data_IF_618833794928
#
_entry.id   IF_618833794928
#
_cell.length_a   1.000
_cell.length_b   1.000
_cell.length_c   1.000
_cell.angle_alpha   90.00
_cell.angle_beta   90.00
_cell.angle_gamma   90.00
#
_symmetry.space_group_name_H-M   'P 1'
#
loop_
_entity.id
_entity.type
_entity.pdbx_description
1 polymer ?
#
# COMPACT_ATOMS: atom_id res chain seq x y z
N UNK A 1 -25.85 -9.03 -13.52
CA UNK A 1 -24.76 -8.22 -13.97
C UNK A 1 -23.64 -8.86 -14.20
N UNK A 2 -23.09 -8.49 -15.93
CA UNK A 2 -21.95 -9.09 -16.65
C UNK A 2 -21.06 -8.88 -15.58
N UNK A 3 -19.86 -9.43 -15.64
CA UNK A 3 -18.81 -9.47 -15.15
C UNK A 3 -17.75 -8.35 -15.58
N UNK A 4 -18.37 -7.68 -16.89
CA UNK A 4 -17.79 -6.66 -17.28
C UNK A 4 -18.00 -5.30 -16.79
N UNK A 5 -19.54 -5.31 -16.20
CA UNK A 5 -20.80 -4.34 -16.19
C UNK A 5 -20.01 -3.96 -14.43
N UNK A 6 -19.86 -4.98 -13.50
CA UNK A 6 -18.86 -5.06 -12.35
C UNK A 6 -17.59 -4.39 -12.30
N UNK A 7 -16.73 -4.76 -13.21
CA UNK A 7 -15.02 -4.11 -13.27
C UNK A 7 -15.28 -2.77 -14.09
N UNK A 8 -16.18 -2.34 -14.71
CA UNK A 8 -16.39 -1.01 -15.13
C UNK A 8 -16.84 -0.15 -13.68
N UNK A 9 -17.29 -0.88 -12.83
CA UNK A 9 -18.02 0.39 -11.89
C UNK A 9 -17.36 0.21 -11.02
N UNK A 10 -15.77 -0.60 -10.80
CA UNK A 10 -14.72 -0.63 -9.70
C UNK A 10 -13.99 0.10 -10.69
N UNK A 11 -14.09 0.39 -11.70
CA UNK A 11 -12.53 1.23 -12.46
C UNK A 11 -13.01 3.06 -12.34
N UNK A 12 -14.20 2.83 -12.35
CA UNK A 12 -15.09 4.09 -12.15
C UNK A 12 -14.65 4.95 -10.89
N UNK A 13 -15.14 3.82 -9.90
CA UNK A 13 -15.26 3.99 -8.54
C UNK A 13 -13.71 4.51 -7.84
N UNK A 14 -12.37 3.39 -8.54
CA UNK A 14 -11.05 3.78 -8.49
C UNK A 14 -10.57 5.24 -9.17
N UNK A 15 -10.86 5.81 -10.55
CA UNK A 15 -10.66 6.72 -11.14
C UNK A 15 -11.60 7.81 -9.94
N UNK A 16 -12.64 7.97 -9.60
CA UNK A 16 -13.11 9.00 -8.44
C UNK A 16 -12.89 8.94 -7.29
N UNK A 17 -12.15 8.07 -6.70
CA UNK A 17 -11.15 8.08 -5.52
C UNK A 17 -9.42 8.63 -6.16
N UNK A 18 -9.03 8.56 -6.50
CA UNK A 18 -8.09 9.22 -7.31
C UNK A 18 -8.30 10.52 -7.55
N UNK A 19 -8.88 10.98 -8.30
CA UNK A 19 -9.40 11.94 -8.99
C UNK A 19 -9.58 13.01 -7.00
N UNK A 20 -10.64 12.87 -6.32
CA UNK A 20 -10.20 12.93 -5.15
C UNK A 20 -9.04 12.83 -4.14
N UNK A 21 -8.54 12.50 -4.29
CA UNK A 21 -7.13 11.98 -3.67
C UNK A 21 -5.98 13.15 -4.10
N UNK A 22 -6.20 13.68 -5.61
CA UNK A 22 -5.63 14.66 -5.84
C UNK A 22 -5.29 16.22 -4.58
N UNK A 23 -6.21 16.45 -4.45
CA UNK A 23 -6.61 17.49 -3.58
C UNK A 23 -6.06 17.16 -1.99
N UNK A 24 -5.71 15.37 -1.51
CA UNK A 24 -5.02 15.01 -0.42
C UNK A 24 -3.70 15.48 -0.41
N UNK A 25 -3.10 15.72 0.12
CA UNK A 25 -1.79 15.43 1.28
C UNK A 25 -1.64 13.95 1.64
N UNK A 26 -0.20 13.31 1.30
CA UNK A 26 -0.33 12.27 1.43
C UNK A 26 0.32 12.39 2.98
N UNK A 27 -0.12 12.04 3.91
CA UNK A 27 0.72 11.86 5.40
C UNK A 27 1.42 12.85 6.09
N UNK A 28 1.35 14.27 5.52
CA UNK A 28 1.79 15.97 5.63
C UNK A 28 2.74 15.88 4.96
N UNK A 29 3.54 14.60 4.07
CA UNK A 29 4.12 15.25 2.76
C UNK A 29 3.89 16.32 1.89
N UNK A 30 4.74 16.57 1.34
CA UNK A 30 4.62 18.43 0.33
C UNK A 30 4.24 17.70 -1.12
N UNK A 31 3.58 16.24 -1.01
CA UNK A 31 3.08 15.89 -2.20
C UNK A 31 1.39 15.03 -1.99
N UNK A 32 0.65 15.24 -3.13
CA UNK A 32 -0.18 14.69 -2.54
C UNK A 32 -0.46 12.82 -3.12
N UNK A 33 -1.59 12.18 -2.25
CA UNK A 33 -1.69 10.58 -2.28
C UNK A 33 -2.32 10.65 -3.84
N UNK A 34 -2.25 11.16 -4.66
CA UNK A 34 -2.26 10.93 -5.86
C UNK A 34 -0.91 11.12 -6.70
N UNK A 35 -0.12 12.07 -6.58
CA UNK A 35 0.94 12.32 -7.02
C UNK A 35 2.07 11.04 -6.52
N UNK A 36 1.95 11.15 -5.59
CA UNK A 36 2.93 9.81 -4.53
C UNK A 36 2.30 7.91 -5.38
N UNK A 37 1.61 8.02 -5.75
CA UNK A 37 0.72 7.08 -6.43
C UNK A 37 1.30 6.68 -7.50
N UNK A 38 1.31 7.73 -8.25
CA UNK A 38 1.54 8.24 -9.84
C UNK A 38 3.17 7.78 -9.71
N UNK A 39 3.76 8.29 -9.25
CA UNK A 39 5.45 8.28 -8.63
C UNK A 39 5.93 7.04 -8.65
N UNK A 40 5.49 5.92 -7.58
CA UNK A 40 6.19 4.94 -7.13
C UNK A 40 5.58 3.81 -8.32
N UNK A 41 3.96 4.21 -9.47
CA UNK A 41 4.04 3.82 -10.35
C UNK A 41 4.94 3.60 -11.64
N UNK A 42 5.41 5.17 -11.47
CA UNK A 42 6.53 5.19 -12.60
C UNK A 42 7.67 5.01 -12.70
N UNK A 43 8.24 4.94 -11.29
CA UNK A 43 9.79 4.45 -10.89
C UNK A 43 9.52 2.75 -11.22
N UNK A 44 8.45 1.93 -10.87
CA UNK A 44 8.24 0.46 -11.13
C UNK A 44 8.08 0.36 -12.53
N UNK A 45 7.57 0.94 -13.69
CA UNK A 45 7.87 0.97 -15.07
C UNK A 45 9.17 1.73 -15.30
N UNK A 46 10.01 2.44 -15.16
CA UNK A 46 10.95 2.62 -15.51
C UNK A 46 11.95 1.35 -14.95
N UNK A 47 12.02 0.95 -13.52
CA UNK A 47 13.09 -0.23 -13.54
C UNK A 47 12.48 -1.43 -14.14
N UNK A 48 11.67 -1.40 -15.46
CA UNK A 48 11.28 -2.23 -16.35
C UNK A 48 10.42 -3.48 -15.76
N UNK A 49 9.12 -3.74 -14.10
CA UNK A 49 8.53 -3.92 -13.73
C UNK A 49 7.48 -4.38 -14.98
N UNK A 50 6.96 -5.89 -14.55
CA UNK A 50 5.63 -5.93 -15.29
C UNK A 50 4.42 -5.32 -14.64
N UNK A 51 3.35 -5.76 -15.58
CA UNK A 51 2.14 -4.70 -15.45
C UNK A 51 1.43 -4.93 -14.96
N UNK A 52 1.54 -6.46 -13.58
CA UNK A 52 0.90 -6.42 -12.44
C UNK A 52 1.38 -5.93 -11.32
N UNK A 53 3.13 -5.52 -11.11
CA UNK A 53 3.69 -5.19 -10.15
C UNK A 53 3.19 -3.46 -10.30
N UNK A 54 3.68 -2.87 -11.23
CA UNK A 54 3.11 -1.77 -11.87
C UNK A 54 2.02 -1.18 -11.45
N UNK A 55 0.64 -2.03 -11.76
CA UNK A 55 -0.62 -1.66 -10.98
C UNK A 55 -0.54 -1.80 -9.50
N UNK A 56 0.42 -2.92 -8.85
CA UNK A 56 0.09 -2.79 -7.10
C UNK A 56 1.31 -1.47 -7.21
N UNK A 57 2.07 -1.35 -7.29
CA UNK A 57 2.41 0.36 -6.63
C UNK A 57 1.28 1.11 -7.43
N UNK A 58 0.56 0.94 -8.46
CA UNK A 58 0.03 2.50 -8.06
C UNK A 58 -1.19 2.74 -7.14
N UNK A 59 -1.95 1.29 -6.71
CA UNK A 59 -3.16 0.55 -6.11
C UNK A 59 -2.49 0.82 -4.38
N UNK A 60 -0.97 0.46 -4.20
CA UNK A 60 -0.67 0.22 -2.77
C UNK A 60 -1.62 1.17 -1.46
N UNK A 61 -1.63 2.24 -1.80
CA UNK A 61 -2.17 3.23 -0.76
C UNK A 61 -3.78 3.40 -1.35
N UNK A 62 -4.37 2.42 -2.13
CA UNK A 62 -6.17 2.89 -2.20
C UNK A 62 -6.79 2.63 -0.99
N UNK A 63 -6.44 1.45 -0.01
CA UNK A 63 -7.32 1.70 0.99
C UNK A 63 -7.28 2.62 2.28
N UNK A 64 -6.44 3.91 1.44
CA UNK A 64 -6.16 4.99 2.27
C UNK A 64 -7.42 6.26 2.11
N UNK A 65 -7.97 6.14 1.05
CA UNK A 65 -8.47 7.20 0.20
C UNK A 65 -9.92 6.73 -0.50
N UNK A 66 -9.47 5.40 -0.72
CA UNK A 66 -11.10 4.74 -1.75
C UNK A 66 -11.87 4.30 -0.65
N UNK A 67 -11.82 4.18 0.58
CA UNK A 67 -12.78 3.29 1.73
C UNK A 67 -12.79 4.58 2.77
N UNK A 68 -14.22 4.20 3.67
CA UNK A 68 -14.41 4.85 4.42
C UNK A 68 -13.19 5.22 6.27
N UNK A 69 -12.84 6.22 6.14
CA UNK A 69 -11.09 6.16 7.32
C UNK A 69 -11.93 5.36 8.36
N UNK A 70 -12.68 4.85 9.01
CA UNK A 70 -13.21 4.40 10.48
C UNK A 70 -13.09 2.81 10.04
N UNK A 71 -12.43 2.21 8.70
CA UNK A 71 -12.10 1.13 8.56
C UNK A 71 -10.63 1.10 8.77
N UNK A 72 -9.87 2.10 8.79
CA UNK A 72 -8.48 1.82 8.35
C UNK A 72 -7.84 2.58 10.27
N UNK A 73 -7.04 2.08 10.86
CA UNK A 73 -6.08 2.38 11.89
C UNK A 73 -5.16 3.09 12.11
N UNK A 74 -4.16 2.85 10.65
CA UNK A 74 -2.88 3.49 10.81
C UNK A 74 -2.80 4.50 9.72
N UNK A 75 -3.86 5.46 9.86
CA UNK A 75 -4.31 6.78 8.91
C UNK A 75 -2.97 7.08 10.23
N UNK A 76 -2.54 8.41 9.28
CA UNK A 76 -1.71 9.65 9.93
C UNK A 76 -2.20 10.86 10.31
N UNK A 77 -3.63 11.17 9.29
CA UNK A 77 -4.31 11.79 10.00
C UNK A 77 -5.61 11.42 10.84
N UNK A 78 -5.67 11.64 12.28
CA UNK A 78 -6.35 10.97 13.31
C UNK A 78 -7.87 12.17 13.40
N UNK A 79 -8.36 12.60 12.26
CA UNK A 79 -9.54 13.73 12.57
C UNK A 79 -10.67 12.87 12.80
N UNK A 80 -11.01 11.53 12.22
CA UNK A 80 -11.56 10.37 12.45
C UNK A 80 -11.13 9.25 13.04
N UNK A 81 -11.71 8.96 14.22
CA UNK A 81 -11.21 7.43 15.36
C UNK A 81 -11.30 6.60 14.64
N UNK A 82 -10.54 5.40 14.13
CA UNK A 82 -10.62 4.07 14.25
C UNK A 82 -11.98 3.12 14.81
N UNK A 83 -13.01 2.69 14.22
CA UNK A 83 -13.64 1.76 14.20
C UNK A 83 -13.13 0.40 15.16
N UNK A 84 -13.98 -0.15 15.98
CA UNK A 84 -13.48 -1.57 16.56
C UNK A 84 -12.82 -2.77 15.76
N UNK A 85 -13.78 -2.58 14.18
CA UNK A 85 -13.31 -3.31 13.26
C UNK A 85 -11.87 -3.22 12.05
N UNK A 86 -11.48 -2.12 12.39
CA UNK A 86 -10.37 -1.46 11.45
C UNK A 86 -9.70 -2.11 11.70
N UNK A 87 -9.00 -1.84 9.92
CA UNK A 87 -7.99 -3.30 9.61
C UNK A 87 -6.23 -2.14 9.66
N UNK A 88 -5.69 -2.39 9.49
CA UNK A 88 -4.33 -1.25 8.57
C UNK A 88 -5.06 -1.19 6.94
N UNK A 89 -4.46 -0.13 6.21
CA UNK A 89 -4.81 0.37 5.23
C UNK A 89 -4.54 -0.59 3.85
N UNK A 90 -3.61 -1.13 4.16
CA UNK A 90 -3.04 -2.06 3.24
C UNK A 90 -3.98 -3.72 3.02
N UNK A 91 -4.10 -3.95 4.23
CA UNK A 91 -5.24 -4.74 4.33
C UNK A 91 -6.43 -4.58 3.77
N UNK A 92 -7.24 -2.93 4.09
CA UNK A 92 -8.40 -2.78 3.58
C UNK A 92 -8.12 -2.23 1.97
N UNK A 93 -7.37 -1.92 1.49
CA UNK A 93 -7.07 -1.84 0.24
C UNK A 93 -7.14 -2.69 -0.52
N UNK A 94 -6.33 -3.92 -0.32
CA UNK A 94 -5.99 -5.58 -0.99
C UNK A 94 -7.55 -5.99 -1.00
N UNK A 95 -8.46 -6.11 -0.03
CA UNK A 95 -9.70 -6.47 0.16
C UNK A 95 -10.51 -6.01 -1.23
N UNK A 96 -10.32 -4.92 -0.51
CA UNK A 96 -11.37 -3.76 -1.91
C UNK A 96 -10.81 -4.17 -3.15
N UNK A 97 -9.45 -4.25 -3.84
CA UNK A 97 -9.48 -4.97 -4.98
C UNK A 97 -9.28 -6.19 -5.72
N UNK A 98 -8.95 -7.21 -4.60
CA UNK A 98 -8.88 -8.44 -4.76
C UNK A 98 -10.17 -9.02 -5.71
N UNK A 99 -11.53 -9.12 -6.02
CA UNK A 99 -12.58 -9.31 -6.85
C UNK A 99 -12.22 -9.01 -8.33
N UNK A 100 -11.21 -8.20 -8.71
CA UNK A 100 -11.30 -7.14 -9.81
C UNK A 100 -9.82 -6.84 -10.16
N UNK A 101 -8.95 -7.69 -9.92
CA UNK A 101 -7.19 -7.88 -10.11
C UNK A 101 -6.97 -9.09 -10.11
N UNK A 102 -5.58 -9.64 -10.66
CA UNK A 102 -4.97 -10.91 -10.48
C UNK A 102 -4.46 -10.79 -8.77
N UNK A 103 -4.64 -12.14 -8.62
CA UNK A 103 -4.48 -12.20 -7.00
C UNK A 103 -2.85 -11.82 -6.84
N UNK A 104 -1.94 -12.04 -7.61
CA UNK A 104 -0.57 -11.58 -7.34
C UNK A 104 -0.55 -9.61 -6.66
N UNK A 105 -1.18 -9.09 -7.46
CA UNK A 105 -1.97 -7.66 -7.58
C UNK A 105 -2.03 -7.35 -6.08
N UNK A 106 -3.34 -8.22 -5.73
CA UNK A 106 -3.75 -7.81 -4.33
C UNK A 106 -3.08 -8.19 -3.40
N UNK A 107 -2.39 -9.17 -3.73
CA UNK A 107 -1.17 -9.84 -2.24
C UNK A 107 -0.41 -8.83 -2.34
N UNK A 108 0.33 -8.53 -3.29
CA UNK A 108 1.50 -7.16 -3.54
C UNK A 108 1.04 -5.85 -2.28
N UNK A 109 -0.46 -5.32 -2.63
CA UNK A 109 -0.91 -4.59 -2.27
C UNK A 109 -0.70 -4.83 -0.63
N UNK A 110 -1.33 -5.98 -0.44
CA UNK A 110 -0.89 -6.08 0.95
C UNK A 110 -0.02 -6.71 2.09
N UNK A 111 1.07 -6.59 1.31
CA UNK A 111 2.38 -7.07 2.07
C UNK A 111 3.48 -5.57 1.57
N UNK A 112 2.79 -4.74 1.07
CA UNK A 112 3.96 -3.83 1.26
C UNK A 112 4.03 -3.37 2.62
N UNK A 113 3.03 -3.14 3.69
CA UNK A 113 2.86 -3.05 5.21
C UNK A 113 4.20 -3.50 5.70
N UNK A 114 4.14 -5.12 4.98
CA UNK A 114 5.31 -6.13 5.77
C UNK A 114 6.43 -6.45 5.28
N UNK A 115 6.41 -5.72 3.94
CA UNK A 115 7.88 -5.00 3.58
C UNK A 115 8.65 -4.51 3.97
N UNK A 116 7.97 -3.52 4.55
CA UNK A 116 8.58 -2.37 5.29
C UNK A 116 9.27 -3.05 6.42
N UNK A 117 7.91 -3.40 7.30
CA UNK A 117 8.71 -3.97 8.72
C UNK A 117 9.78 -5.28 8.75
N UNK A 118 9.63 -5.75 7.17
CA UNK A 118 11.04 -7.05 6.82
C UNK A 118 12.14 -6.06 6.63
N UNK A 119 12.31 -5.20 5.83
CA UNK A 119 13.33 -4.43 5.26
C UNK A 119 13.97 -3.46 6.44
N UNK A 120 13.21 -3.34 7.12
CA UNK A 120 13.72 -2.37 8.58
C UNK A 120 14.50 -3.57 9.40
N UNK A 121 13.77 -5.03 9.51
CA UNK A 121 14.51 -5.81 10.56
C UNK A 121 16.16 -6.21 9.58
N UNK A 122 16.20 -6.61 8.65
CA UNK A 122 17.19 -7.22 7.85
C UNK A 122 18.24 -6.63 6.86
N UNK A 123 17.96 -5.08 6.63
CA UNK A 123 18.85 -3.31 6.28
C UNK A 123 18.17 -2.78 7.15
N UNK A 124 19.47 -2.67 8.30
CA UNK A 124 19.45 -1.39 9.39
C UNK A 124 19.11 0.37 8.92
N UNK A 125 20.25 -0.01 7.61
CA UNK A 125 19.85 1.51 7.01
C UNK A 125 18.73 1.81 6.25
N UNK A 126 17.90 0.43 5.74
CA UNK A 126 16.73 0.87 5.32
C UNK A 126 15.58 1.98 6.39
N UNK A 127 15.41 1.54 7.70
CA UNK A 127 14.76 2.70 8.61
C UNK A 127 15.33 4.12 8.61
N UNK A 128 16.56 4.10 8.40
CA UNK A 128 17.20 5.74 8.08
C UNK A 128 16.56 6.16 6.76
N UNK A 129 15.84 5.51 5.71
CA UNK A 129 15.38 6.14 4.20
C UNK A 129 13.81 6.43 4.82
N UNK A 130 13.26 5.82 5.85
CA UNK A 130 11.96 6.43 6.05
C UNK A 130 11.40 7.72 6.46
N UNK A 131 10.79 8.04 6.03
CA UNK A 131 10.46 9.39 6.31
C UNK A 131 9.66 9.56 7.95
N UNK A 132 9.12 10.76 8.80
CA UNK A 132 8.61 10.90 10.28
C UNK A 132 7.39 9.63 9.63
N UNK A 133 6.63 10.22 9.15
CA UNK A 133 5.24 9.73 8.44
C UNK A 133 4.91 8.29 8.63
N UNK A 134 6.24 7.81 7.69
CA UNK A 134 6.07 6.42 7.86
C UNK A 134 6.88 5.45 8.66
N UNK A 135 7.40 6.00 9.52
CA UNK A 135 8.31 5.40 10.64
C UNK A 135 7.24 5.77 11.78
N UNK A 136 6.20 6.61 11.52
CA UNK A 136 4.80 6.65 12.52
C UNK A 136 4.15 5.25 12.28
N UNK A 137 3.68 4.83 10.87
CA UNK A 137 2.72 4.19 10.65
C UNK A 137 3.46 2.87 10.07
N UNK A 138 4.88 2.61 10.97
CA UNK A 138 4.89 1.34 11.20
C UNK A 138 4.89 0.96 12.64
N UNK A 139 5.05 1.93 13.55
CA UNK A 139 4.56 1.53 14.74
C UNK A 139 3.40 1.17 14.84
N UNK A 140 2.63 2.00 14.03
CA UNK A 140 1.26 1.15 14.32
C UNK A 140 0.70 0.20 13.75
N UNK A 141 1.66 -0.58 12.86
CA UNK A 141 1.67 -1.69 11.88
C UNK A 141 2.08 -2.83 12.64
N UNK A 142 2.69 -2.68 13.95
CA UNK A 142 3.31 -3.65 14.68
C UNK A 142 4.85 -3.82 14.71
N UNK A 143 5.61 -2.54 14.24
CA UNK A 143 7.26 -2.11 14.26
C UNK A 143 7.80 -3.18 13.21
N UNK A 144 8.92 -3.12 13.91
CA UNK A 144 10.31 -3.99 12.89
C UNK A 144 9.37 -5.36 13.41
N UNK A 145 9.91 -6.22 11.92
CA UNK A 145 9.44 -7.38 11.90
C UNK A 145 10.26 -8.35 13.17
N UNK A 146 9.47 -9.20 13.91
CA UNK A 146 10.40 -10.36 14.41
C UNK A 146 10.99 -11.41 13.62
N UNK A 147 12.34 -11.64 14.21
CA UNK A 147 13.43 -13.12 13.57
C UNK A 147 12.65 -14.16 12.76
N UNK A 148 11.27 -14.74 13.63
CA UNK A 148 10.70 -15.39 13.75
C UNK A 148 10.08 -15.33 12.43
N UNK A 149 9.46 -14.20 12.16
CA UNK A 149 8.31 -13.77 10.80
C UNK A 149 9.15 -13.54 9.68
N UNK A 150 10.84 -12.80 9.78
CA UNK A 150 11.17 -12.31 8.82
C UNK A 150 11.72 -13.89 8.25
N UNK A 151 12.24 -15.25 9.31
CA UNK A 151 12.66 -16.64 8.39
C UNK A 151 11.45 -17.33 7.95
N UNK A 152 9.96 -16.56 8.35
CA UNK A 152 8.89 -17.26 7.58
C UNK A 152 9.03 -16.62 6.49
N UNK A 153 8.56 -15.41 6.01
CA UNK A 153 8.91 -14.48 4.91
C UNK A 153 9.93 -14.49 4.01
N UNK A 154 11.06 -14.62 4.59
CA UNK A 154 12.06 -14.94 3.68
C UNK A 154 12.21 -16.01 2.84
N UNK A 155 11.51 -17.29 3.32
CA UNK A 155 11.25 -18.43 2.34
C UNK A 155 9.96 -18.48 1.15
N UNK A 156 9.48 -17.42 1.47
CA UNK A 156 8.34 -16.96 0.08
C UNK A 156 9.05 -16.68 -1.37
N UNK A 157 8.11 -17.36 -2.03
CA UNK A 157 8.69 -17.18 -3.50
C UNK A 157 8.45 -15.75 -3.75
N UNK A 158 7.33 -15.33 -3.64
CA UNK A 158 6.98 -13.44 -4.21
C UNK A 158 7.84 -12.70 -3.81
N UNK A 159 8.71 -12.64 -2.38
CA UNK A 159 9.44 -11.67 -1.47
C UNK A 159 9.91 -10.46 -2.38
N UNK A 160 11.01 -10.76 -3.04
CA UNK A 160 11.53 -9.92 -4.04
C UNK A 160 10.43 -9.35 -4.76
N UNK A 161 9.40 -9.73 -5.02
CA UNK A 161 8.03 -8.74 -5.66
C UNK A 161 7.69 -7.64 -4.79
N UNK A 162 7.41 -8.09 -3.62
CA UNK A 162 6.56 -7.82 -2.26
C UNK A 162 8.02 -6.86 -1.67
N UNK A 163 9.18 -7.18 -1.57
CA UNK A 163 10.08 -5.71 -1.21
C UNK A 163 10.36 -4.72 -2.58
N UNK A 164 10.32 -4.71 -3.30
CA UNK A 164 10.81 -4.45 -4.72
C UNK A 164 10.15 -2.96 -4.75
N UNK A 165 8.55 -2.88 -4.51
CA UNK A 165 7.91 -1.32 -4.64
C UNK A 165 8.30 -0.46 -3.43
N UNK A 166 8.53 -1.02 -2.03
CA UNK A 166 9.45 -0.31 -1.02
C UNK A 166 10.55 0.72 -1.82
N UNK A 167 11.46 0.57 -2.29
CA UNK A 167 12.24 1.05 -2.96
C UNK A 167 11.73 2.42 -3.82
N UNK A 168 10.72 2.28 -3.70
CA UNK A 168 9.98 3.24 -4.86
C UNK A 168 8.96 3.96 -4.02
N UNK A 169 8.74 3.43 -3.42
CA UNK A 169 7.26 4.13 -2.16
C UNK A 169 8.21 5.32 -0.84
N UNK A 170 9.25 4.97 -0.95
CA UNK A 170 10.19 5.85 0.12
C UNK A 170 11.05 6.90 -0.31
#
# INVERSE_FOLDING_TARGET
PSMEGVARSMTDRLLDAFAGSAARRYGGEPVTELAHSLQCAELARDAGADDELQLACLLHDVGRFAVDPRLIFDKKDRAVGAGPDAKGHHDVGADLIAPYVPERVAWLVRMHADAKRYLCAIEPAYWGTLTPGSRYTLTLQGGVMTPETVSSLTRHPCLADAVRPRRWDD
#
